data_IF_187978669576
#
_entry.id   IF_187978669576
#
_cell.length_a   1.000
_cell.length_b   1.000
_cell.length_c   1.000
_cell.angle_alpha   90.00
_cell.angle_beta   90.00
_cell.angle_gamma   90.00
#
_symmetry.space_group_name_H-M   'P 1'
#
loop_
_entity.id
_entity.type
_entity.pdbx_description
1 polymer ?
#
# COMPACT_ATOMS: atom_id res chain seq x y z
N UNK A 1 -10.45 5.93 1.16
CA UNK A 1 -8.89 5.78 1.77
C UNK A 1 -8.32 5.72 -0.02
N UNK A 2 -8.46 5.03 -1.29
CA UNK A 2 -7.74 6.01 -1.93
C UNK A 2 -7.73 7.28 -2.68
N UNK A 3 -9.05 7.52 -2.57
CA UNK A 3 -9.10 9.18 -3.44
C UNK A 3 -9.40 9.74 -2.38
N UNK A 4 -9.16 9.92 -0.69
CA UNK A 4 -8.47 10.26 0.47
C UNK A 4 -6.92 10.57 0.44
N UNK A 5 -6.06 9.50 -0.47
CA UNK A 5 -4.94 9.99 -0.62
C UNK A 5 -4.47 10.85 -1.89
N UNK A 6 -5.46 10.86 -2.67
CA UNK A 6 -5.17 11.96 -3.83
C UNK A 6 -5.51 12.91 -3.47
N UNK A 7 -6.77 13.12 -2.51
CA UNK A 7 -7.00 14.57 -2.26
C UNK A 7 -5.71 15.48 -0.72
N UNK A 8 -4.46 14.56 -1.32
CA UNK A 8 -3.25 14.73 -0.05
C UNK A 8 -3.82 14.60 1.45
N UNK A 9 -4.42 13.25 1.87
CA UNK A 9 -3.80 13.12 3.35
C UNK A 9 -3.27 11.61 3.31
N UNK A 10 -2.26 11.62 4.20
CA UNK A 10 -1.43 10.65 4.48
C UNK A 10 -2.46 9.26 4.65
N UNK A 11 -2.22 7.94 4.00
CA UNK A 11 -2.87 7.07 4.03
C UNK A 11 -1.69 5.97 4.68
N UNK A 12 -2.11 5.19 5.78
CA UNK A 12 -1.36 3.90 6.34
C UNK A 12 -1.82 2.94 6.39
N UNK A 13 -1.62 1.79 5.92
CA UNK A 13 -2.35 0.58 6.03
C UNK A 13 -1.12 -0.23 6.82
N UNK A 14 -1.70 -0.72 7.55
CA UNK A 14 -1.11 -1.75 8.75
C UNK A 14 -1.69 -3.35 8.57
N UNK A 15 -0.76 -4.20 8.72
CA UNK A 15 -0.52 -5.81 8.56
C UNK A 15 -0.58 -6.43 9.67
N UNK A 16 -0.95 -6.74 10.71
CA UNK A 16 -0.68 -6.96 12.28
C UNK A 16 -1.49 -8.38 12.58
N UNK A 17 -0.11 -9.22 13.09
CA UNK A 17 -0.28 -10.76 13.66
C UNK A 17 0.57 -11.26 13.47
N UNK A 18 1.10 -13.15 14.21
CA UNK A 18 1.98 -13.56 14.42
C UNK A 18 2.70 -14.09 13.03
N UNK A 19 3.92 -14.63 12.95
CA UNK A 19 4.70 -15.41 12.21
C UNK A 19 4.14 -16.19 11.56
N UNK A 20 3.62 -16.34 10.09
CA UNK A 20 3.08 -17.94 9.74
C UNK A 20 1.47 -17.35 9.43
N UNK A 21 0.70 -16.26 9.74
CA UNK A 21 -0.55 -16.47 9.57
C UNK A 21 -0.88 -15.53 8.30
N UNK A 22 -0.37 -15.62 7.08
CA UNK A 22 -0.13 -14.99 5.85
C UNK A 22 0.18 -13.38 5.60
N UNK A 23 0.17 -12.58 6.60
CA UNK A 23 0.73 -11.41 6.98
C UNK A 23 1.35 -10.76 5.20
N UNK A 24 2.09 -11.34 4.85
CA UNK A 24 3.13 -11.16 3.70
C UNK A 24 2.02 -11.56 2.28
N UNK A 25 1.35 -12.66 2.72
CA UNK A 25 0.44 -13.03 1.32
C UNK A 25 -0.89 -11.99 1.32
N UNK A 26 -1.44 -11.59 2.28
CA UNK A 26 -2.10 -10.42 2.21
C UNK A 26 -1.89 -9.37 1.75
N UNK A 27 -0.49 -8.36 2.20
CA UNK A 27 0.07 -7.18 2.02
C UNK A 27 0.83 -7.83 0.54
N UNK A 28 1.21 -8.45 0.14
CA UNK A 28 2.28 -8.54 -0.99
C UNK A 28 1.91 -9.10 -2.23
N UNK A 29 0.76 -10.78 -1.50
CA UNK A 29 0.25 -11.54 -2.01
C UNK A 29 1.27 -12.43 -2.96
N UNK A 30 0.95 -13.00 -4.29
CA UNK A 30 2.00 -13.65 -5.20
C UNK A 30 1.58 -12.77 -6.59
N UNK A 31 2.55 -12.89 -7.66
CA UNK A 31 2.31 -12.68 -8.84
C UNK A 31 1.18 -13.06 -9.49
N UNK A 32 0.80 -14.14 -9.09
CA UNK A 32 -0.44 -14.63 -9.50
C UNK A 32 -1.94 -14.27 -8.76
N UNK A 33 -1.65 -13.82 -7.19
CA UNK A 33 -2.56 -13.65 -6.77
C UNK A 33 -1.81 -12.04 -5.96
N UNK A 34 -1.72 -10.73 -6.48
CA UNK A 34 -0.94 -9.37 -6.13
C UNK A 34 -2.00 -9.60 -4.55
N UNK A 35 -1.57 -8.78 -3.21
CA UNK A 35 -1.63 -8.83 -2.71
C UNK A 35 -2.31 -6.99 -2.20
N UNK A 36 -2.92 -6.34 -1.38
CA UNK A 36 -3.29 -5.12 -0.90
C UNK A 36 -2.37 -4.31 -1.65
N UNK A 37 -1.34 -4.16 -1.35
CA UNK A 37 0.30 -3.23 -2.15
C UNK A 37 -0.27 -2.93 -3.34
N UNK A 38 0.15 -4.21 -4.57
CA UNK A 38 0.12 -3.75 -5.93
C UNK A 38 -1.04 -3.78 -6.07
N UNK A 39 -2.13 -4.15 -5.60
CA UNK A 39 -3.78 -3.79 -6.21
C UNK A 39 -4.06 -1.97 -5.94
N UNK A 40 -3.49 -1.79 -4.28
CA UNK A 40 -3.92 -0.36 -3.93
C UNK A 40 -3.30 0.66 -4.73
N UNK A 41 -1.99 0.73 -5.16
CA UNK A 41 -1.10 1.41 -5.93
C UNK A 41 -1.13 1.44 -7.41
N UNK A 42 -1.77 -0.04 -8.03
CA UNK A 42 -2.61 0.28 -9.35
C UNK A 42 -4.02 0.70 -9.40
N UNK A 43 -4.87 1.13 -8.43
CA UNK A 43 -5.75 1.66 -8.43
C UNK A 43 -5.44 3.33 -8.40
N UNK A 44 -4.61 3.51 -7.34
CA UNK A 44 -4.25 4.73 -7.25
C UNK A 44 -3.64 5.68 -8.52
N UNK A 45 -2.84 4.75 -8.93
CA UNK A 45 -1.98 5.36 -10.22
C UNK A 45 -3.18 5.27 -11.28
N UNK A 46 -3.98 4.41 -11.72
CA UNK A 46 -4.75 4.69 -12.47
C UNK A 46 -6.32 5.90 -12.42
N UNK A 47 -6.18 6.40 -11.07
CA UNK A 47 -7.35 7.15 -10.18
C UNK A 47 -6.45 8.87 -11.50
N UNK A 48 -5.03 8.46 -10.41
CA UNK A 48 -4.33 9.72 -11.29
C UNK A 48 -4.11 9.72 -13.11
N UNK A 49 -3.99 9.04 -13.31
CA UNK A 49 -3.51 8.78 -14.85
C UNK A 49 -5.06 9.68 -15.53
N UNK A 50 -6.50 9.96 -14.87
CA UNK A 50 -7.69 9.95 -15.47
C UNK A 50 -7.69 11.53 -15.63
N UNK A 51 -6.75 12.87 -14.09
CA UNK A 51 -7.00 13.27 -14.08
C UNK A 51 -5.32 14.30 -14.54
N UNK A 52 -5.39 14.44 -15.78
CA UNK A 52 -4.54 15.22 -16.65
C UNK A 52 -4.27 16.77 -16.02
N UNK A 53 -5.08 17.16 -14.96
CA UNK A 53 -5.29 18.94 -14.62
C UNK A 53 -4.16 19.13 -13.56
N UNK A 54 -3.70 17.89 -12.88
CA UNK A 54 -3.28 17.70 -11.68
C UNK A 54 -1.72 17.04 -11.61
N UNK A 55 -0.33 17.81 -11.21
CA UNK A 55 0.38 16.99 -11.11
C UNK A 55 0.50 16.33 -9.86
N UNK A 56 0.54 14.80 -9.71
CA UNK A 56 0.14 13.94 -8.70
C UNK A 56 2.07 13.71 -8.32
N UNK A 57 2.73 13.63 -6.98
CA UNK A 57 4.00 13.31 -6.38
C UNK A 57 3.15 12.38 -5.32
N UNK A 58 4.34 11.04 -5.45
CA UNK A 58 3.56 9.80 -4.63
C UNK A 58 4.46 9.14 -3.96
N UNK A 59 4.69 9.38 -2.15
CA UNK A 59 5.56 8.80 -1.84
C UNK A 59 4.90 7.98 -1.07
N UNK A 60 5.87 6.64 -1.05
CA UNK A 60 5.47 5.49 -0.62
C UNK A 60 6.41 4.25 0.66
N UNK A 61 6.31 4.42 1.64
CA UNK A 61 6.72 3.33 2.72
C UNK A 61 6.14 2.20 3.16
N UNK A 62 7.23 1.16 3.35
CA UNK A 62 6.75 0.01 3.65
C UNK A 62 7.95 -0.78 5.13
N UNK A 63 6.93 -1.01 6.65
CA UNK A 63 7.09 -0.81 7.71
C UNK A 63 7.16 -2.07 8.07
N UNK A 64 7.75 -3.33 8.11
CA UNK A 64 7.82 -4.53 8.96
C UNK A 64 7.75 -4.27 10.55
N UNK A 65 7.16 -4.61 11.28
CA UNK A 65 7.38 -4.73 12.87
C UNK A 65 7.05 -5.94 13.25
N UNK A 66 8.09 -6.31 14.10
CA UNK A 66 8.73 -7.30 14.64
C UNK A 66 8.81 -7.65 15.97
N UNK A 67 8.15 -7.82 16.87
CA UNK A 67 8.55 -7.92 18.43
C UNK A 67 9.50 -6.76 18.97
N UNK A 68 8.66 -5.44 18.37
CA UNK A 68 9.46 -4.02 18.46
C UNK A 68 10.51 -3.62 17.87
N UNK A 69 11.31 -4.30 17.19
CA UNK A 69 12.02 -3.95 15.78
C UNK A 69 11.54 -3.97 14.62
N UNK A 70 12.04 -2.25 13.85
CA UNK A 70 11.32 -2.43 12.64
C UNK A 70 12.09 -2.61 11.28
N UNK A 71 11.89 -3.36 10.88
CA UNK A 71 12.66 -4.12 9.48
C UNK A 71 12.13 -2.71 8.68
N UNK A 72 13.05 -2.07 7.88
CA UNK A 72 12.57 -1.78 6.50
C UNK A 72 13.15 -1.96 5.45
#
# INVERSE_FOLDING_TARGET
>A
MIRSALDGNNVCILAYGQTGTGKTFTMEGTSKQPGIVPQALEKLFSLASRDNSILYSFSMSMLEVYMGSLRG
#
